data_IF_329091462086
#
_entry.id   IF_329091462086
#
_cell.length_a   1.000
_cell.length_b   1.000
_cell.length_c   1.000
_cell.angle_alpha   90.00
_cell.angle_beta   90.00
_cell.angle_gamma   90.00
#
_symmetry.space_group_name_H-M   'P 1'
#
loop_
_entity.id
_entity.type
_entity.pdbx_description
1 polymer ?
#
# COMPACT_ATOMS: atom_id res chain seq x y z
N UNK A 1 -47.01 41.94 14.70
CA UNK A 1 -47.23 41.44 16.03
C UNK A 1 -45.96 40.46 15.46
N UNK A 2 -44.82 40.67 15.99
CA UNK A 2 -43.84 39.38 15.93
C UNK A 2 -44.09 38.12 16.11
N UNK A 3 -44.18 37.01 15.75
CA UNK A 3 -44.36 35.76 16.72
C UNK A 3 -43.13 35.26 17.63
N UNK A 4 -43.63 35.13 18.67
CA UNK A 4 -42.31 34.39 19.66
C UNK A 4 -41.43 33.80 19.01
N UNK A 5 -40.65 33.68 19.41
CA UNK A 5 -39.26 32.46 18.57
C UNK A 5 -40.01 31.46 20.00
N UNK A 6 -39.61 30.53 18.92
CA UNK A 6 -40.01 29.28 20.06
C UNK A 6 -38.86 28.96 20.00
N UNK A 7 -39.02 28.65 21.36
CA UNK A 7 -37.69 27.85 22.30
C UNK A 7 -37.91 26.34 22.30
N UNK A 8 -36.45 25.61 22.58
CA UNK A 8 -35.95 24.44 22.62
C UNK A 8 -36.63 24.06 23.42
N UNK A 9 -37.21 24.73 24.88
CA UNK A 9 -37.93 24.64 26.14
C UNK A 9 -39.61 24.34 25.49
N UNK A 10 -40.21 24.95 24.53
CA UNK A 10 -41.49 24.94 23.61
C UNK A 10 -41.52 23.90 23.19
N UNK A 11 -40.57 22.95 22.10
CA UNK A 11 -40.52 21.86 21.58
C UNK A 11 -40.71 21.01 22.33
N UNK A 12 -40.15 20.78 23.00
CA UNK A 12 -40.24 20.23 24.59
C UNK A 12 -41.71 19.86 25.14
N UNK A 13 -42.24 20.83 24.96
CA UNK A 13 -43.91 20.30 25.72
C UNK A 13 -44.88 19.64 25.10
N UNK A 14 -44.43 19.67 23.73
CA UNK A 14 -45.75 18.53 22.72
C UNK A 14 -44.80 17.13 22.40
N UNK A 15 -45.63 16.44 23.33
CA UNK A 15 -45.99 15.34 23.22
C UNK A 15 -46.73 14.53 22.34
N UNK A 16 -46.00 14.37 21.35
CA UNK A 16 -46.54 13.81 19.86
C UNK A 16 -46.43 12.66 19.60
N UNK A 17 -46.26 11.12 19.83
CA UNK A 17 -45.65 9.87 19.81
C UNK A 17 -46.41 9.40 18.28
N UNK A 18 -45.27 8.82 17.74
CA UNK A 18 -46.05 7.96 16.21
C UNK A 18 -45.57 6.72 16.42
N UNK A 19 -46.36 5.98 15.27
CA UNK A 19 -45.89 4.64 14.95
C UNK A 19 -45.78 4.53 13.49
N UNK A 20 -44.55 3.25 13.32
CA UNK A 20 -44.26 3.43 11.11
C UNK A 20 -44.50 2.00 11.03
N UNK A 21 -45.30 2.21 10.06
CA UNK A 21 -45.57 0.89 9.12
C UNK A 21 -45.20 0.84 7.66
N UNK A 22 -44.57 -0.69 7.88
CA UNK A 22 -43.80 -0.89 6.35
C UNK A 22 -44.38 -1.16 4.93
N UNK A 23 -44.58 -0.17 4.39
CA UNK A 23 -45.44 -0.20 2.73
C UNK A 23 -44.20 0.22 1.56
N UNK A 24 -42.98 -0.86 1.58
CA UNK A 24 -41.97 -0.39 0.60
C UNK A 24 -41.22 0.41 1.06
N UNK A 25 -40.78 1.61 -0.34
CA UNK A 25 -39.45 2.40 -0.13
C UNK A 25 -40.11 3.49 0.55
N UNK A 26 -41.34 3.23 1.18
CA UNK A 26 -41.68 4.63 1.32
C UNK A 26 -41.97 4.41 3.31
N UNK A 27 -41.93 5.75 3.99
CA UNK A 27 -42.29 5.46 5.33
C UNK A 27 -43.66 6.43 5.71
N UNK A 28 -44.23 6.04 6.26
CA UNK A 28 -45.65 6.63 6.97
C UNK A 28 -45.24 6.65 8.50
N UNK A 29 -45.39 7.92 8.99
CA UNK A 29 -45.48 8.50 10.26
C UNK A 29 -46.88 8.77 10.52
N UNK A 30 -47.95 7.68 11.35
CA UNK A 30 -48.79 8.20 11.94
C UNK A 30 -49.20 8.30 13.41
N UNK A 31 -49.24 9.80 13.61
CA UNK A 31 -49.54 10.25 15.06
C UNK A 31 -50.54 9.44 15.84
N UNK A 32 -49.96 9.05 17.42
CA UNK A 32 -51.03 7.71 18.01
C UNK A 32 -52.28 9.23 18.35
N UNK A 33 -52.15 10.42 18.45
CA UNK A 33 -52.73 11.18 18.89
C UNK A 33 -53.92 12.18 17.64
N UNK A 34 -54.61 12.38 17.31
CA UNK A 34 -55.49 13.46 16.57
C UNK A 34 -54.93 14.67 16.33
N UNK A 35 -54.92 15.09 15.93
CA UNK A 35 -54.24 17.24 15.96
C UNK A 35 -55.29 17.87 14.78
N UNK A 36 -56.26 19.15 15.55
CA UNK A 36 -57.10 19.45 14.57
C UNK A 36 -55.96 20.95 14.15
N UNK A 37 -56.40 21.84 13.33
CA UNK A 37 -55.60 22.46 12.55
C UNK A 37 -56.50 23.14 11.93
N UNK A 38 -56.79 24.53 12.63
CA UNK A 38 -58.18 25.54 12.51
C UNK A 38 -57.99 26.40 10.75
N UNK A 39 -59.40 26.67 9.98
CA UNK A 39 -58.75 26.78 8.46
C UNK A 39 -57.94 28.17 8.51
N UNK A 40 -57.01 28.12 7.83
CA UNK A 40 -55.90 29.32 7.59
C UNK A 40 -55.05 29.27 8.32
N UNK A 41 -54.61 28.31 9.35
CA UNK A 41 -53.30 28.15 10.04
C UNK A 41 -52.63 27.02 9.80
N UNK A 42 -51.27 26.85 10.22
CA UNK A 42 -50.03 25.80 9.60
C UNK A 42 -49.51 25.39 11.22
N UNK A 43 -49.30 24.50 11.64
CA UNK A 43 -48.45 23.65 12.66
C UNK A 43 -47.70 23.06 11.78
N UNK A 44 -46.55 22.86 12.65
CA UNK A 44 -44.97 21.89 12.65
C UNK A 44 -45.49 20.68 13.97
N UNK A 45 -45.74 19.69 13.21
CA UNK A 45 -45.81 18.39 14.42
C UNK A 45 -44.43 17.34 14.32
N UNK A 46 -44.28 17.34 15.64
CA UNK A 46 -43.06 17.11 16.08
C UNK A 46 -43.35 15.50 15.86
N UNK A 47 -42.60 14.85 15.12
CA UNK A 47 -42.79 13.02 14.54
C UNK A 47 -42.32 12.17 15.81
N UNK A 48 -41.31 12.90 16.27
CA UNK A 48 -40.58 12.26 17.35
C UNK A 48 -40.33 13.21 18.27
N UNK A 49 -40.70 12.75 19.17
CA UNK A 49 -40.55 14.04 20.48
C UNK A 49 -40.26 13.12 22.21
N UNK A 50 -39.10 12.64 22.45
CA UNK A 50 -37.85 12.09 23.49
C UNK A 50 -36.49 12.26 22.91
N UNK A 51 -36.21 11.49 24.48
CA UNK A 51 -34.94 11.42 24.56
C UNK A 51 -34.55 10.48 23.70
N UNK A 52 -32.84 10.50 22.82
CA UNK A 52 -32.38 9.68 21.96
C UNK A 52 -30.97 9.50 22.74
N UNK A 53 -31.03 7.82 23.20
CA UNK A 53 -29.43 7.75 23.32
C UNK A 53 -28.29 8.31 22.52
N UNK A 54 -27.62 8.60 23.03
CA UNK A 54 -26.39 9.46 22.41
C UNK A 54 -25.42 9.70 23.55
N UNK A 55 -24.02 8.85 22.66
CA UNK A 55 -22.85 9.42 23.79
C UNK A 55 -22.19 10.21 22.96
N UNK A 56 -21.56 11.20 23.63
CA UNK A 56 -20.38 12.47 23.28
C UNK A 56 -18.92 11.62 22.85
N UNK A 57 -18.63 12.52 22.05
CA UNK A 57 -17.25 11.34 21.57
C UNK A 57 -16.60 12.87 20.91
N UNK A 58 -15.44 12.22 20.72
CA UNK A 58 -14.36 12.96 19.60
C UNK A 58 -14.35 12.02 18.56
N UNK A 59 -14.27 12.33 17.33
CA UNK A 59 -13.93 11.35 15.90
C UNK A 59 -12.89 12.10 15.79
N UNK A 60 -11.63 11.43 15.45
CA UNK A 60 -10.56 11.84 14.58
C UNK A 60 -10.25 10.68 13.54
N UNK A 61 -10.20 11.44 12.03
CA UNK A 61 -10.23 10.47 10.65
C UNK A 61 -9.15 10.36 10.09
N UNK A 62 -8.09 9.31 10.32
CA UNK A 62 -7.28 9.68 9.38
C UNK A 62 -6.86 9.07 7.85
N UNK A 63 -8.21 9.63 7.53
CA UNK A 63 -8.24 9.28 5.92
C UNK A 63 -8.32 11.08 5.19
N UNK A 64 -8.69 12.34 6.21
CA UNK A 64 -8.46 13.11 5.78
C UNK A 64 -7.29 14.08 5.35
N UNK A 65 -6.88 14.92 4.37
CA UNK A 65 -5.82 15.75 4.28
C UNK A 65 -5.28 16.45 5.22
N UNK A 66 -6.58 17.16 5.90
CA UNK A 66 -6.72 18.15 7.35
C UNK A 66 -6.76 17.50 8.69
N UNK A 67 -6.64 16.29 9.39
CA UNK A 67 -7.00 15.45 10.24
C UNK A 67 -7.62 16.22 11.72
N UNK A 68 -8.02 17.35 11.88
CA UNK A 68 -8.12 18.06 13.15
C UNK A 68 -9.34 17.16 13.80
N UNK A 69 -9.47 16.70 14.93
CA UNK A 69 -10.24 16.22 15.83
C UNK A 69 -11.77 16.91 16.14
N UNK A 70 -12.68 16.31 15.72
CA UNK A 70 -13.91 16.64 15.31
C UNK A 70 -14.79 16.22 16.82
N UNK A 71 -15.94 17.16 17.03
CA UNK A 71 -17.11 17.14 18.21
C UNK A 71 -18.00 16.03 17.69
N UNK A 72 -18.49 15.05 17.87
CA UNK A 72 -19.40 14.01 17.48
C UNK A 72 -20.36 13.41 18.61
N UNK A 73 -21.16 12.99 18.04
CA UNK A 73 -22.21 12.02 18.81
C UNK A 73 -22.39 10.68 17.73
N UNK A 74 -22.39 9.54 18.93
CA UNK A 74 -22.66 8.41 18.34
C UNK A 74 -24.21 7.93 18.72
N UNK A 75 -25.09 8.29 18.13
CA UNK A 75 -26.39 7.67 18.15
C UNK A 75 -27.01 6.72 17.94
N UNK A 76 -27.78 6.16 18.77
CA UNK A 76 -28.34 4.74 18.87
C UNK A 76 -29.68 4.97 18.65
N UNK A 77 -30.20 4.87 17.32
CA UNK A 77 -31.71 5.04 17.05
C UNK A 77 -32.76 3.74 17.55
N UNK A 78 -32.97 3.97 18.92
CA UNK A 78 -33.98 3.61 19.68
C UNK A 78 -35.33 4.14 19.92
N UNK A 79 -35.61 4.67 19.18
CA UNK A 79 -37.18 5.48 18.91
C UNK A 79 -37.83 4.91 18.27
N UNK A 80 -38.02 3.49 17.79
CA UNK A 80 -38.80 2.21 17.00
C UNK A 80 -38.99 2.71 16.03
N UNK A 81 -38.59 3.92 15.38
CA UNK A 81 -39.04 4.60 14.01
C UNK A 81 -37.86 4.58 12.81
N UNK A 82 -37.86 5.00 11.82
CA UNK A 82 -37.26 5.43 10.73
C UNK A 82 -36.41 6.51 10.85
N UNK A 83 -35.51 7.23 10.84
CA UNK A 83 -35.02 8.64 11.13
C UNK A 83 -34.41 8.94 9.61
N UNK A 84 -35.27 9.75 9.16
CA UNK A 84 -34.86 10.46 7.69
C UNK A 84 -33.50 11.53 7.79
N UNK A 85 -33.02 11.26 6.88
CA UNK A 85 -31.88 12.18 6.38
C UNK A 85 -32.23 13.77 6.05
N UNK A 86 -31.77 14.56 6.83
CA UNK A 86 -31.70 15.81 6.80
C UNK A 86 -30.34 16.37 7.87
N UNK A 87 -30.61 18.05 8.04
CA UNK A 87 -29.81 18.46 8.37
C UNK A 87 -30.07 18.64 10.05
N UNK A 88 -29.01 18.66 11.23
CA UNK A 88 -29.21 18.79 12.65
C UNK A 88 -28.57 19.58 13.10
N UNK A 89 -29.07 20.73 13.98
CA UNK A 89 -28.63 21.79 14.54
C UNK A 89 -28.55 21.16 16.36
N UNK A 90 -27.49 21.05 16.33
CA UNK A 90 -26.85 20.33 17.53
C UNK A 90 -26.11 21.80 18.67
N UNK A 91 -27.21 21.42 19.62
CA UNK A 91 -27.16 22.55 21.30
C UNK A 91 -26.28 22.05 22.57
N UNK A 92 -25.20 22.23 23.21
CA UNK A 92 -24.84 21.83 24.03
C UNK A 92 -24.50 22.62 25.50
N UNK A 93 -25.17 22.35 26.32
CA UNK A 93 -25.90 23.45 27.36
C UNK A 93 -27.01 24.39 27.24
N UNK A 94 -27.52 24.31 26.15
CA UNK A 94 -28.46 25.45 25.65
C UNK A 94 -28.08 26.41 24.74
N UNK A 95 -26.71 26.56 24.71
CA UNK A 95 -26.02 27.00 23.32
C UNK A 95 -25.59 26.47 22.19
N UNK A 96 -26.02 27.15 20.76
CA UNK A 96 -25.64 26.64 19.73
C UNK A 96 -24.35 26.07 19.52
N UNK A 97 -24.19 24.69 19.23
CA UNK A 97 -22.14 24.09 19.17
C UNK A 97 -22.38 23.72 17.96
N UNK A 98 -23.18 23.78 16.84
CA UNK A 98 -22.26 23.12 15.16
C UNK A 98 -23.61 22.49 14.46
N UNK A 99 -23.60 21.96 13.60
CA UNK A 99 -24.21 21.64 12.66
C UNK A 99 -23.71 19.98 12.24
N UNK A 100 -25.01 19.47 12.40
CA UNK A 100 -24.50 18.02 11.53
C UNK A 100 -25.06 17.61 10.60
N UNK A 101 -25.54 16.18 9.91
CA UNK A 101 -25.95 16.05 8.87
C UNK A 101 -26.22 14.44 9.19
N UNK A 102 -27.71 14.34 9.17
CA UNK A 102 -27.73 13.12 9.38
C UNK A 102 -28.40 12.23 8.15
N UNK A 103 -28.09 10.79 7.85
CA UNK A 103 -28.52 10.30 6.95
C UNK A 103 -29.62 9.20 7.23
N UNK A 104 -30.27 8.76 6.50
CA UNK A 104 -31.15 7.09 7.19
C UNK A 104 -30.01 6.48 8.14
N UNK A 105 -31.67 6.38 9.04
CA UNK A 105 -31.06 5.75 9.92
C UNK A 105 -32.28 4.35 10.58
N UNK A 106 -32.14 3.09 10.05
CA UNK A 106 -33.10 2.22 10.53
C UNK A 106 -33.15 2.23 12.15
N UNK A 107 -34.58 1.43 12.38
CA UNK A 107 -34.85 1.05 13.86
C UNK A 107 -33.59 0.02 14.03
N UNK A 108 -32.71 0.82 15.47
CA UNK A 108 -31.60 0.26 16.29
C UNK A 108 -30.45 -0.07 15.76
N UNK A 109 -30.07 0.88 14.40
CA UNK A 109 -29.23 1.09 13.84
C UNK A 109 -28.61 1.96 14.30
N UNK A 110 -26.82 2.37 14.75
CA UNK A 110 -26.13 3.57 15.39
C UNK A 110 -25.38 4.38 14.48
N UNK A 111 -25.26 5.23 14.60
CA UNK A 111 -24.80 6.64 13.83
C UNK A 111 -23.70 7.27 14.42
N UNK A 112 -22.88 7.50 13.84
CA UNK A 112 -21.44 8.39 13.63
C UNK A 112 -21.76 9.71 13.56
N UNK A 113 -21.81 11.12 14.15
CA UNK A 113 -22.40 12.16 13.84
C UNK A 113 -21.57 12.98 14.09
N UNK A 114 -20.59 13.90 13.04
CA UNK A 114 -19.44 15.02 13.19
C UNK A 114 -20.40 16.35 13.39
N UNK A 115 -20.17 17.40 14.27
CA UNK A 115 -21.00 18.37 14.09
C UNK A 115 -19.54 20.04 14.24
N UNK A 116 -18.52 19.56 14.86
CA UNK A 116 -17.82 20.98 14.94
C UNK A 116 -16.60 20.78 15.23
N UNK A 117 -15.35 21.28 14.96
CA UNK A 117 -14.23 20.98 15.29
C UNK A 117 -14.11 20.81 16.78
N UNK A 118 -13.29 19.77 17.53
CA UNK A 118 -12.96 20.42 19.03
C UNK A 118 -11.61 20.81 18.60
N UNK A 119 -11.68 21.89 19.35
CA UNK A 119 -10.25 22.73 19.92
C UNK A 119 -9.82 22.51 21.00
N UNK A 120 -10.38 21.28 22.17
CA UNK A 120 -9.68 21.05 23.17
C UNK A 120 -8.97 20.15 23.15
N UNK A 121 -9.08 18.97 21.77
CA UNK A 121 -8.05 17.74 21.84
C UNK A 121 -7.18 18.12 20.70
N UNK A 122 -6.09 17.93 20.98
CA UNK A 122 -4.90 17.95 20.18
C UNK A 122 -4.25 16.57 19.84
N UNK A 123 -4.83 16.04 18.02
CA UNK A 123 -4.19 15.27 17.88
C UNK A 123 -2.40 15.32 16.85
N UNK A 124 -2.15 14.15 17.19
CA UNK A 124 -0.60 14.00 16.55
C UNK A 124 -0.30 12.55 16.16
N UNK A 125 -0.34 12.29 15.02
CA UNK A 125 0.25 11.12 14.50
C UNK A 125 1.68 10.61 13.50
N UNK A 126 2.70 9.80 14.36
CA UNK A 126 3.37 9.37 13.63
C UNK A 126 3.55 7.87 12.81
N UNK A 127 3.99 7.94 11.74
CA UNK A 127 3.29 6.66 11.23
C UNK A 127 5.07 6.29 10.59
N UNK A 128 5.60 4.68 11.17
CA UNK A 128 6.56 4.25 10.55
C UNK A 128 6.26 3.25 9.05
N UNK A 129 6.79 2.72 9.13
CA UNK A 129 6.51 1.55 7.95
C UNK A 129 8.16 0.70 8.21
N UNK A 130 8.15 -0.34 8.20
CA UNK A 130 9.32 -1.36 8.14
C UNK A 130 8.93 -2.96 7.11
N UNK A 131 9.77 -2.98 6.40
CA UNK A 131 9.51 -3.80 5.69
C UNK A 131 10.75 -5.43 6.13
N UNK A 132 10.66 -6.42 6.43
CA UNK A 132 11.56 -7.82 6.45
C UNK A 132 11.58 -8.25 5.20
N UNK A 133 12.42 -8.94 4.84
CA UNK A 133 12.12 -10.48 4.27
C UNK A 133 11.70 -11.67 5.62
N UNK A 134 11.04 -12.51 5.00
CA UNK A 134 9.77 -13.47 6.12
C UNK A 134 11.20 -14.88 5.37
N UNK A 135 11.40 -14.92 4.29
CA UNK A 135 11.65 -16.21 3.39
C UNK A 135 12.05 -16.33 2.27
N UNK A 136 13.20 -17.13 1.70
CA UNK A 136 13.50 -16.39 0.57
C UNK A 136 13.51 -17.89 -0.12
N UNK A 137 12.98 -18.81 -1.16
CA UNK A 137 13.25 -20.22 -1.57
C UNK A 137 13.72 -19.95 -3.31
N UNK A 138 13.63 -20.88 -3.87
CA UNK A 138 13.83 -21.31 -5.65
C UNK A 138 12.32 -22.12 -6.02
N UNK A 139 11.87 -21.56 -6.65
CA UNK A 139 10.76 -22.29 -7.47
C UNK A 139 10.96 -22.07 -8.70
N UNK A 140 11.20 -23.22 -9.54
CA UNK A 140 11.04 -23.49 -10.99
C UNK A 140 11.79 -22.35 -11.55
N UNK A 141 13.19 -22.15 -11.14
CA UNK A 141 14.51 -21.85 -11.09
C UNK A 141 14.14 -20.05 -10.73
N UNK A 142 13.41 -20.03 -10.72
CA UNK A 142 13.06 -18.15 -9.74
C UNK A 142 13.46 -18.02 -8.56
N UNK A 143 14.41 -17.41 -7.97
CA UNK A 143 14.01 -16.80 -6.52
C UNK A 143 12.36 -16.08 -5.89
N UNK A 144 11.76 -16.93 -5.21
CA UNK A 144 10.86 -16.24 -4.16
C UNK A 144 11.12 -15.98 -3.45
N UNK A 145 10.71 -14.38 -2.91
CA UNK A 145 10.88 -13.82 -2.13
C UNK A 145 9.73 -13.43 -1.29
N UNK A 146 9.29 -13.97 0.05
CA UNK A 146 8.44 -13.31 0.67
C UNK A 146 8.70 -12.24 1.84
N UNK A 147 7.71 -11.09 1.72
CA UNK A 147 8.58 -10.37 2.60
C UNK A 147 6.79 -9.85 3.33
N UNK A 148 7.19 -9.24 4.64
CA UNK A 148 6.64 -8.48 5.49
C UNK A 148 6.50 -7.10 5.70
N UNK A 149 5.40 -6.50 5.37
CA UNK A 149 4.87 -4.90 5.49
C UNK A 149 4.60 -4.79 6.86
N UNK A 150 5.33 -3.96 7.55
CA UNK A 150 4.56 -3.89 8.78
C UNK A 150 4.46 -2.32 8.61
N UNK A 151 3.26 -1.29 8.74
CA UNK A 151 2.71 -0.01 9.22
C UNK A 151 2.65 -0.12 10.41
N UNK A 152 3.43 0.68 11.29
CA UNK A 152 2.97 0.80 12.75
C UNK A 152 2.67 2.44 12.78
N UNK A 153 1.09 3.30 12.84
CA UNK A 153 0.57 4.39 13.13
C UNK A 153 0.56 4.31 14.78
N UNK A 154 1.14 5.50 15.25
CA UNK A 154 0.51 5.90 16.77
C UNK A 154 0.47 6.91 16.81
N UNK A 155 -0.61 7.06 17.32
CA UNK A 155 -1.80 8.27 17.57
C UNK A 155 -1.83 8.76 19.07
N UNK A 156 -1.38 10.37 18.72
CA UNK A 156 -1.28 10.69 20.33
C UNK A 156 -2.14 11.57 20.56
N UNK A 157 -3.18 11.88 21.65
CA UNK A 157 -4.41 12.72 21.65
C UNK A 157 -4.15 13.38 23.17
N UNK A 158 -4.10 14.59 22.69
CA UNK A 158 -3.83 15.21 24.23
C UNK A 158 -4.91 16.37 24.66
N UNK A 159 -5.44 16.32 25.73
CA UNK A 159 -6.85 16.75 26.33
C UNK A 159 -6.46 17.62 27.16
N UNK A 160 -6.98 18.70 26.84
CA UNK A 160 -6.53 20.35 27.05
C UNK A 160 -7.94 20.89 27.90
N UNK A 161 -9.46 20.05 27.83
CA UNK A 161 -10.53 20.15 28.45
C UNK A 161 -10.35 19.72 30.16
N UNK A 162 -11.32 20.24 30.99
CA UNK A 162 -11.63 19.43 32.12
C UNK A 162 -12.56 18.41 32.04
N UNK A 163 -13.14 18.05 31.41
CA UNK A 163 -13.76 16.90 31.39
C UNK A 163 -13.25 15.59 30.31
N UNK A 164 -13.09 14.30 30.64
CA UNK A 164 -12.71 13.37 30.01
C UNK A 164 -12.82 13.11 28.79
N UNK A 165 -12.21 12.92 27.52
CA UNK A 165 -12.32 12.43 26.49
C UNK A 165 -12.31 11.21 25.73
N UNK A 166 -13.55 10.55 25.14
CA UNK A 166 -13.94 9.53 24.38
C UNK A 166 -13.37 9.38 22.90
N UNK A 167 -12.45 9.39 22.74
CA UNK A 167 -11.90 9.41 21.00
C UNK A 167 -12.10 8.24 20.35
N UNK A 168 -12.89 8.53 18.68
CA UNK A 168 -13.20 7.71 17.95
C UNK A 168 -12.24 7.78 17.33
N UNK A 169 -11.45 7.11 17.04
CA UNK A 169 -10.05 6.63 15.51
C UNK A 169 -10.85 5.98 14.53
N UNK A 170 -10.26 6.63 13.50
CA UNK A 170 -10.92 6.25 12.40
C UNK A 170 -9.32 6.03 11.39
N UNK A 171 -9.06 4.61 11.52
CA UNK A 171 -8.01 4.30 10.28
C UNK A 171 -8.44 3.63 9.34
N UNK A 172 -8.22 4.04 8.14
CA UNK A 172 -8.31 3.64 6.95
C UNK A 172 -8.01 1.81 6.84
N UNK A 173 -8.98 1.44 6.08
CA UNK A 173 -8.55 0.13 5.57
C UNK A 173 -7.78 0.03 4.29
N UNK A 174 -6.75 -0.52 3.96
CA UNK A 174 -6.07 -0.67 3.65
C UNK A 174 -6.05 -2.04 2.86
N UNK A 175 -5.89 -2.34 1.71
CA UNK A 175 -6.48 -3.53 0.77
C UNK A 175 -5.55 -4.59 0.72
N UNK A 176 -5.70 -6.05 1.27
CA UNK A 176 -4.50 -6.79 1.64
C UNK A 176 -3.84 -6.96 2.85
N UNK A 177 -3.79 -5.96 4.00
CA UNK A 177 -3.32 -5.59 4.94
C UNK A 177 -4.67 -5.81 5.98
N UNK A 178 -4.26 -6.34 7.11
CA UNK A 178 -4.75 -6.67 8.63
C UNK A 178 -4.12 -6.29 9.62
N UNK A 179 -4.92 -5.77 10.49
CA UNK A 179 -4.34 -5.53 12.04
C UNK A 179 -3.97 -6.21 12.64
N UNK A 180 -3.09 -5.92 12.83
CA UNK A 180 -1.75 -7.04 14.16
C UNK A 180 -2.00 -6.14 15.38
N UNK A 181 -1.43 -7.17 16.55
CA UNK A 181 -1.01 -6.37 17.77
C UNK A 181 -2.33 -6.30 18.57
N UNK A 182 -2.19 -6.02 19.90
CA UNK A 182 -2.73 -5.67 20.95
C UNK A 182 -3.95 -4.47 20.53
N UNK A 183 -3.89 -3.32 20.01
CA UNK A 183 -5.13 -2.38 19.33
C UNK A 183 -6.10 -3.11 18.71
N UNK A 184 -7.05 -3.87 18.87
CA UNK A 184 -8.17 -4.27 17.75
C UNK A 184 -9.06 -3.09 18.10
N UNK A 185 -10.21 -3.20 16.72
CA UNK A 185 -11.03 -2.11 16.48
C UNK A 185 -12.60 -2.37 17.23
N UNK A 186 -12.60 -1.54 17.84
CA UNK A 186 -14.20 -1.66 18.80
C UNK A 186 -15.49 -1.40 17.55
N UNK A 187 -15.67 -1.32 15.79
CA UNK A 187 -16.38 -1.43 15.11
C UNK A 187 -15.21 -1.76 13.55
N UNK A 188 -15.88 -2.07 12.67
CA UNK A 188 -15.80 -2.01 11.53
C UNK A 188 -16.38 -1.91 10.29
N UNK A 189 -16.01 -1.05 9.42
CA UNK A 189 -17.05 -0.29 8.28
C UNK A 189 -16.10 -0.83 6.93
N UNK A 190 -16.62 -0.72 5.95
CA UNK A 190 -16.19 -1.15 4.40
C UNK A 190 -15.14 -0.57 4.11
N UNK A 191 -14.83 0.45 5.01
CA UNK A 191 -13.58 1.65 4.64
C UNK A 191 -12.68 2.05 5.86
N UNK A 192 -13.44 1.53 6.68
CA UNK A 192 -11.80 1.83 7.96
C UNK A 192 -12.17 1.15 9.53
N UNK A 193 -11.41 0.98 10.06
CA UNK A 193 -11.13 0.60 11.83
C UNK A 193 -11.27 1.74 12.30
N UNK A 194 -12.28 1.30 13.17
CA UNK A 194 -12.76 2.36 14.54
C UNK A 194 -11.98 1.74 15.71
N UNK A 195 -11.06 2.00 16.50
CA UNK A 195 -10.54 2.35 17.79
C UNK A 195 -11.16 3.11 19.04
N UNK A 196 -11.28 3.11 19.93
CA UNK A 196 -11.59 3.78 20.90
C UNK A 196 -10.72 3.98 21.93
N UNK A 197 -10.39 5.31 22.41
CA UNK A 197 -9.34 5.42 23.44
C UNK A 197 -9.99 6.93 24.30
N UNK A 198 -9.62 6.32 25.73
CA UNK A 198 -10.06 7.39 26.58
C UNK A 198 -9.03 8.49 26.75
N UNK A 199 -9.44 9.47 27.21
CA UNK A 199 -7.98 10.83 27.76
C UNK A 199 -8.74 11.42 28.44
N UNK A 200 -7.75 11.44 29.87
CA UNK A 200 -8.34 12.00 30.95
C UNK A 200 -8.21 13.38 30.59
N UNK A 201 -8.60 14.28 31.59
CA UNK A 201 -8.26 15.55 31.74
C UNK A 201 -7.01 16.43 32.18
N UNK A 202 -6.20 16.69 30.89
CA UNK A 202 -5.24 17.40 31.36
C UNK A 202 -4.06 16.21 30.39
N UNK A 203 -4.74 14.68 30.07
CA UNK A 203 -3.53 14.05 29.92
C UNK A 203 -3.20 13.79 28.26
N UNK A 204 -2.56 12.97 28.43
CA UNK A 204 -2.24 12.44 26.79
C UNK A 204 -2.16 10.59 26.66
N UNK A 205 -3.36 10.45 25.72
CA UNK A 205 -2.95 9.30 25.63
C UNK A 205 -2.61 8.36 24.12
N UNK A 206 -2.01 7.45 24.26
CA UNK A 206 -1.31 6.75 22.71
C UNK A 206 -1.77 5.71 22.96
N UNK A 207 -2.26 5.57 21.09
CA UNK A 207 -3.17 4.78 20.40
C UNK A 207 -2.18 4.04 19.32
N UNK A 208 -1.72 2.73 19.07
CA UNK A 208 -0.80 2.34 17.93
C UNK A 208 -1.27 1.10 17.43
N UNK A 209 -1.71 1.95 16.47
CA UNK A 209 -2.53 0.30 15.48
C UNK A 209 -1.51 0.23 14.48
N UNK A 210 -1.44 -0.79 14.19
CA UNK A 210 0.06 -1.78 13.33
C UNK A 210 -1.16 -2.68 12.41
N UNK A 211 -0.87 -2.65 10.98
CA UNK A 211 -1.22 -2.86 9.87
C UNK A 211 0.06 -4.10 9.31
N UNK A 212 -0.29 -5.26 8.77
CA UNK A 212 0.54 -5.77 8.20
C UNK A 212 0.11 -6.46 7.02
N UNK A 213 0.46 -6.28 6.47
CA UNK A 213 0.88 -7.27 4.47
C UNK A 213 1.70 -8.15 4.24
N UNK A 214 1.28 -9.39 4.27
CA UNK A 214 2.62 -10.50 3.66
C UNK A 214 2.26 -10.07 1.96
N UNK A 215 3.17 -10.77 1.19
CA UNK A 215 3.40 -10.57 -0.12
C UNK A 215 4.33 -11.78 -0.91
N UNK A 216 4.61 -12.15 -1.82
CA UNK A 216 5.64 -12.66 -2.54
C UNK A 216 5.73 -11.97 -3.43
N UNK A 217 7.01 -12.19 -4.38
CA UNK A 217 7.61 -11.71 -5.21
C UNK A 217 8.87 -12.55 -6.13
N UNK A 218 8.38 -13.07 -7.44
CA UNK A 218 9.25 -13.76 -8.01
C UNK A 218 10.25 -13.46 -8.71
N UNK A 219 11.59 -13.30 -9.03
CA UNK A 219 12.81 -12.81 -9.04
C UNK A 219 13.71 -13.88 -9.84
N UNK A 220 14.41 -13.44 -11.18
CA UNK A 220 15.39 -14.07 -11.92
C UNK A 220 16.51 -14.38 -10.64
N UNK A 221 17.27 -15.33 -10.83
CA UNK A 221 18.23 -15.64 -9.60
C UNK A 221 19.25 -15.24 -9.60
N UNK A 222 20.42 -14.06 -10.80
CA UNK A 222 20.85 -13.46 -10.80
C UNK A 222 20.66 -11.91 -10.39
N UNK A 223 19.40 -12.10 -10.02
CA UNK A 223 19.23 -10.54 -9.23
C UNK A 223 19.64 -10.49 -7.86
N UNK A 224 19.87 -11.12 -7.24
CA UNK A 224 20.09 -11.71 -5.90
C UNK A 224 21.63 -11.69 -5.38
N UNK A 225 22.18 -10.99 -4.58
CA UNK A 225 23.88 -10.88 -4.62
C UNK A 225 23.98 -11.96 -4.09
N UNK A 226 25.38 -13.13 -3.79
CA UNK A 226 25.51 -13.83 -3.09
C UNK A 226 26.18 -13.55 -1.62
N UNK A 227 26.72 -12.21 -1.12
CA UNK A 227 26.73 -11.55 -0.24
C UNK A 227 25.19 -11.66 0.96
N UNK A 228 24.53 -10.90 -0.01
CA UNK A 228 22.92 -10.55 0.48
C UNK A 228 22.20 -11.45 0.98
N UNK A 229 22.41 -12.80 0.39
CA UNK A 229 22.00 -14.09 0.33
C UNK A 229 22.57 -14.67 1.83
N UNK A 230 23.64 -14.56 1.86
CA UNK A 230 24.40 -15.10 3.29
C UNK A 230 24.34 -14.32 4.39
N UNK A 231 23.91 -13.05 4.32
CA UNK A 231 23.15 -12.74 5.36
C UNK A 231 21.75 -13.24 5.53
N UNK A 232 20.67 -13.92 4.60
CA UNK A 232 19.83 -14.34 4.96
C UNK A 232 19.81 -15.60 5.25
N UNK A 233 20.95 -16.49 4.89
CA UNK A 233 21.03 -17.86 5.55
C UNK A 233 21.28 -17.49 6.95
N UNK A 234 22.15 -16.90 7.37
CA UNK A 234 22.75 -16.33 8.91
C UNK A 234 21.74 -16.13 9.65
N UNK A 235 20.19 -15.39 9.35
CA UNK A 235 19.76 -15.21 9.99
C UNK A 235 18.40 -16.15 9.79
N UNK A 236 18.48 -16.75 8.97
CA UNK A 236 17.58 -18.36 8.49
C UNK A 236 16.26 -17.94 8.02
N UNK A 237 16.32 -16.69 7.08
CA UNK A 237 15.58 -16.52 6.34
C UNK A 237 15.87 -17.15 4.91
N UNK A 238 16.59 -17.60 4.22
CA UNK A 238 17.00 -18.64 4.00
C UNK A 238 17.83 -19.89 3.84
N UNK A 239 17.89 -20.85 3.13
CA UNK A 239 18.60 -22.27 3.21
C UNK A 239 20.25 -22.06 2.47
N UNK A 240 20.99 -23.13 3.25
CA UNK A 240 22.24 -22.69 2.80
C UNK A 240 21.83 -23.51 0.79
N UNK A 241 20.94 -24.54 0.70
CA UNK A 241 20.50 -25.03 -0.42
C UNK A 241 20.08 -23.94 -1.01
N UNK A 242 19.62 -22.97 -0.71
CA UNK A 242 19.00 -21.77 -1.98
C UNK A 242 20.12 -21.12 -2.22
N UNK A 243 21.69 -20.86 -1.07
CA UNK A 243 22.61 -20.21 -1.49
C UNK A 243 23.64 -21.03 -2.47
N UNK A 244 23.45 -22.15 -1.85
CA UNK A 244 24.65 -23.02 -3.19
C UNK A 244 24.33 -23.09 -4.57
N UNK A 245 22.64 -22.90 -4.93
CA UNK A 245 21.74 -23.05 -5.79
C UNK A 245 22.00 -21.40 -6.80
N UNK A 246 22.29 -20.41 -6.36
CA UNK A 246 22.22 -19.24 -6.60
C UNK A 246 24.06 -18.95 -7.00
N UNK A 247 24.84 -19.71 -6.20
CA UNK A 247 26.30 -19.60 -6.42
C UNK A 247 26.68 -20.72 -7.36
N UNK A 248 25.85 -21.69 -7.46
CA UNK A 248 25.93 -22.39 -9.02
C UNK A 248 25.88 -21.55 -9.82
N UNK A 249 24.39 -21.12 -10.38
CA UNK A 249 24.11 -20.44 -11.28
C UNK A 249 25.01 -19.13 -11.19
N UNK A 250 25.29 -18.49 -10.66
CA UNK A 250 26.09 -17.41 -10.54
C UNK A 250 27.97 -17.70 -11.62
N UNK A 251 28.30 -19.01 -11.31
CA UNK A 251 29.35 -19.56 -11.74
C UNK A 251 29.24 -19.99 -12.80
N UNK A 252 27.57 -20.57 -13.60
CA UNK A 252 27.62 -20.78 -14.96
C UNK A 252 27.56 -19.91 -16.00
N UNK A 253 26.66 -18.57 -14.76
CA UNK A 253 26.63 -17.21 -15.76
C UNK A 253 28.02 -16.56 -15.63
N UNK A 254 28.83 -16.73 -15.05
CA UNK A 254 30.56 -16.14 -15.22
C UNK A 254 31.06 -16.73 -16.21
N UNK A 255 30.74 -18.12 -16.91
CA UNK A 255 31.70 -18.67 -17.86
C UNK A 255 30.97 -18.07 -19.23
N UNK A 256 29.40 -17.69 -19.47
CA UNK A 256 28.57 -17.64 -20.12
C UNK A 256 29.85 -15.58 -20.95
N UNK A 257 29.52 -14.99 -19.56
CA UNK A 257 30.34 -13.79 -19.88
C UNK A 257 31.69 -13.49 -20.01
N UNK A 258 32.34 -14.74 -19.91
CA UNK A 258 33.89 -14.84 -19.80
C UNK A 258 33.99 -15.38 -21.57
N UNK A 259 32.68 -16.05 -22.22
CA UNK A 259 33.37 -16.21 -23.29
C UNK A 259 33.10 -15.57 -23.96
N UNK A 260 31.62 -15.03 -24.10
CA UNK A 260 31.32 -13.33 -24.83
C UNK A 260 32.24 -12.53 -25.07
N UNK A 261 33.12 -12.28 -23.57
CA UNK A 261 34.11 -11.04 -23.82
C UNK A 261 35.26 -11.94 -24.62
N UNK A 262 35.02 -13.25 -24.91
CA UNK A 262 36.44 -13.52 -25.76
C UNK A 262 35.90 -13.29 -27.26
N UNK A 263 34.83 -14.04 -27.38
CA UNK A 263 34.19 -14.13 -28.67
C UNK A 263 34.47 -12.52 -29.56
N UNK A 264 34.16 -11.17 -27.91
CA UNK A 264 34.08 -9.92 -28.81
C UNK A 264 35.74 -9.44 -28.75
N UNK A 265 36.44 -10.29 -28.31
CA UNK A 265 37.95 -9.74 -28.17
C UNK A 265 38.48 -10.66 -29.43
N UNK A 266 38.22 -11.75 -30.06
CA UNK A 266 38.21 -12.09 -31.52
C UNK A 266 37.75 -11.11 -32.54
N UNK A 267 36.77 -11.52 -32.40
CA UNK A 267 35.87 -10.22 -33.51
C UNK A 267 36.74 -9.00 -33.41
N UNK A 268 36.85 -8.53 -32.48
CA UNK A 268 37.84 -7.26 -32.87
C UNK A 268 39.42 -7.23 -33.44
N UNK A 269 39.79 -8.44 -32.80
CA UNK A 269 41.19 -8.87 -33.45
C UNK A 269 41.10 -9.16 -35.10
N UNK A 270 40.40 -9.95 -35.53
CA UNK A 270 39.56 -9.95 -36.68
C UNK A 270 39.14 -8.96 -38.00
N UNK A 271 38.55 -8.27 -37.16
CA UNK A 271 38.50 -6.69 -37.81
C UNK A 271 39.53 -5.73 -37.99
N UNK A 272 40.42 -5.78 -37.44
CA UNK A 272 42.02 -5.47 -36.97
C UNK A 272 42.73 -5.68 -38.60
N UNK A 273 42.69 -7.28 -38.65
CA UNK A 273 43.54 -7.73 -39.36
C UNK A 273 42.89 -7.49 -40.54
N UNK A 274 41.87 -7.90 -41.29
CA UNK A 274 41.16 -7.36 -42.38
C UNK A 274 41.59 -6.12 -43.14
N UNK A 275 41.37 -4.82 -41.91
CA UNK A 275 41.50 -3.53 -42.08
C UNK A 275 42.82 -3.36 -42.67
N UNK A 276 43.82 -4.14 -41.91
CA UNK A 276 45.77 -4.56 -42.24
C UNK A 276 45.79 -5.21 -43.89
N UNK A 277 45.25 -6.24 -43.94
CA UNK A 277 45.49 -6.54 -45.07
C UNK A 277 44.77 -6.34 -46.08
N UNK A 278 43.63 -4.97 -46.29
CA UNK A 278 43.30 -4.09 -47.28
C UNK A 278 44.19 -2.99 -47.66
N UNK A 279 44.82 -2.47 -46.01
CA UNK A 279 46.05 -1.63 -46.47
C UNK A 279 46.84 -2.24 -47.80
N UNK A 280 47.22 -3.09 -46.90
CA UNK A 280 49.05 -4.16 -47.34
C UNK A 280 48.66 -4.22 -48.92
N UNK A 281 47.16 -4.80 -49.28
CA UNK A 281 47.08 -5.19 -50.69
C UNK A 281 47.21 -3.82 -51.36
N UNK A 282 46.77 -2.76 -50.84
CA UNK A 282 46.19 -1.51 -51.71
C UNK A 282 48.28 -0.81 -51.83
N UNK A 283 48.25 -1.30 -50.91
CA UNK A 283 50.40 -0.15 -50.94
C UNK A 283 50.99 -1.67 -51.75
N UNK A 284 50.86 -2.59 -52.31
CA UNK A 284 51.48 -3.71 -52.80
C UNK A 284 51.48 -3.74 -54.26
N UNK A 285 50.01 -2.66 -54.42
CA UNK A 285 49.82 -2.17 -56.55
C UNK A 285 50.74 -1.09 -56.45
N UNK A 286 51.13 -0.11 -55.35
CA UNK A 286 52.09 1.13 -55.80
C UNK A 286 53.66 0.36 -55.86
N UNK A 287 53.97 -0.70 -54.47
CA UNK A 287 55.23 -1.27 -55.29
C UNK A 287 56.30 -1.79 -55.77
N UNK A 288 57.45 -1.90 -55.92
CA UNK A 288 58.22 -3.06 -57.21
C UNK A 288 58.01 -4.27 -56.04
N UNK A 289 57.43 -4.89 -57.44
CA UNK A 289 57.36 -6.81 -57.10
C UNK A 289 59.10 -6.98 -56.32
N UNK A 290 59.93 -6.68 -57.00
CA UNK A 290 61.46 -7.15 -56.82
C UNK A 290 61.87 -6.59 -55.72
N UNK A 291 61.14 -5.83 -54.72
CA UNK A 291 61.65 -4.60 -53.36
C UNK A 291 61.98 -5.62 -52.60
N UNK A 292 62.49 -5.51 -51.34
CA UNK A 292 61.97 -6.50 -50.08
C UNK A 292 61.49 -5.76 -49.56
N UNK A 293 60.70 -4.44 -49.75
CA UNK A 293 59.45 -4.06 -48.92
C UNK A 293 58.08 -5.09 -49.19
N UNK A 294 58.02 -5.29 -50.86
CA UNK A 294 56.98 -6.23 -51.14
C UNK A 294 57.13 -7.72 -50.57
N UNK A 295 58.66 -8.23 -50.19
CA UNK A 295 58.56 -9.71 -49.44
C UNK A 295 58.30 -9.68 -48.10
N UNK A 296 58.45 -8.29 -47.74
CA UNK A 296 58.11 -8.26 -46.05
C UNK A 296 56.65 -8.09 -45.89
N UNK A 297 55.69 -7.44 -47.29
CA UNK A 297 54.14 -7.15 -47.44
C UNK A 297 53.54 -9.01 -47.55
N UNK A 298 54.12 -9.75 -48.32
CA UNK A 298 53.82 -11.38 -48.27
C UNK A 298 53.77 -11.86 -47.38
N UNK A 299 54.80 -12.20 -46.55
CA UNK A 299 55.06 -12.27 -45.45
C UNK A 299 53.95 -12.33 -44.55
N UNK A 300 54.15 -11.17 -44.22
CA UNK A 300 52.82 -10.55 -43.28
C UNK A 300 51.50 -10.29 -43.30
N UNK A 301 51.11 -10.97 -44.78
CA UNK A 301 49.72 -11.61 -45.45
C UNK A 301 49.57 -12.61 -44.69
N UNK A 302 50.67 -14.18 -45.11
CA UNK A 302 50.95 -14.95 -44.89
C UNK A 302 50.71 -15.16 -43.02
N UNK A 303 51.41 -14.64 -42.34
CA UNK A 303 51.30 -14.89 -41.13
C UNK A 303 49.48 -13.99 -40.81
N UNK A 304 49.18 -13.30 -41.51
CA UNK A 304 48.01 -12.87 -41.12
C UNK A 304 46.85 -13.68 -41.28
N UNK A 305 46.57 -14.66 -42.59
CA UNK A 305 46.10 -15.36 -43.29
C UNK A 305 46.07 -17.46 -41.77
N UNK A 306 47.61 -17.06 -41.37
CA UNK A 306 47.66 -17.96 -40.12
C UNK A 306 46.77 -17.44 -38.79
N UNK A 307 46.78 -16.57 -39.06
CA UNK A 307 46.15 -15.73 -37.93
C UNK A 307 44.95 -15.82 -37.66
N UNK A 308 44.21 -15.59 -38.65
CA UNK A 308 42.47 -15.69 -39.04
C UNK A 308 42.49 -16.88 -38.44
N UNK A 309 42.96 -17.85 -39.35
CA UNK A 309 42.84 -19.38 -39.44
C UNK A 309 42.80 -19.53 -37.53
N UNK A 310 43.65 -19.54 -36.96
CA UNK A 310 43.61 -19.63 -35.40
C UNK A 310 42.52 -19.10 -34.83
N UNK A 311 42.37 -17.56 -35.08
CA UNK A 311 41.26 -16.86 -34.52
C UNK A 311 39.83 -17.24 -34.69
N UNK A 312 39.35 -17.73 -36.55
CA UNK A 312 38.44 -18.77 -36.31
C UNK A 312 38.28 -19.84 -35.56
N UNK A 313 39.35 -21.12 -35.50
CA UNK A 313 39.21 -22.31 -34.59
C UNK A 313 38.65 -21.40 -33.05
N UNK A 314 39.50 -20.30 -32.52
CA UNK A 314 39.15 -19.84 -31.33
C UNK A 314 37.85 -19.78 -31.06
N UNK A 315 37.38 -18.86 -32.00
CA UNK A 315 35.94 -18.63 -31.94
C UNK A 315 35.26 -19.48 -31.82
N UNK A 316 35.55 -20.74 -33.05
CA UNK A 316 33.80 -21.93 -32.63
C UNK A 316 34.24 -22.79 -31.50
N UNK A 317 35.48 -22.26 -31.37
CA UNK A 317 35.39 -22.94 -29.76
C UNK A 317 34.79 -22.23 -28.52
N UNK A 318 34.71 -20.82 -28.61
CA UNK A 318 34.15 -19.89 -27.86
C UNK A 318 32.44 -20.03 -27.40
N UNK A 319 32.35 -20.22 -28.73
CA UNK A 319 31.10 -20.39 -29.04
C UNK A 319 30.80 -21.58 -28.72
N UNK A 320 30.77 -22.55 -29.23
CA UNK A 320 30.97 -23.75 -28.39
C UNK A 320 30.54 -23.75 -26.99
N UNK A 321 31.32 -23.39 -26.38
CA UNK A 321 31.50 -23.48 -24.73
C UNK A 321 30.50 -22.84 -24.62
N UNK A 322 30.11 -21.34 -24.76
CA UNK A 322 29.05 -20.17 -24.39
C UNK A 322 27.78 -21.03 -24.47
N UNK A 323 27.63 -21.60 -25.55
CA UNK A 323 25.94 -22.64 -25.98
C UNK A 323 25.81 -23.51 -25.43
N UNK A 324 27.56 -24.15 -24.72
CA UNK A 324 26.89 -25.54 -23.29
C UNK A 324 26.42 -24.82 -22.36
N UNK A 325 27.23 -23.76 -21.97
CA UNK A 325 27.23 -22.74 -20.50
C UNK A 325 25.62 -22.54 -20.64
N UNK A 326 24.92 -22.44 -21.59
CA UNK A 326 23.42 -21.54 -21.73
C UNK A 326 22.45 -22.59 -21.58
N UNK A 327 22.77 -24.19 -22.27
CA UNK A 327 22.01 -25.44 -22.50
C UNK A 327 22.09 -26.06 -20.84
N UNK A 328 23.33 -25.59 -20.16
CA UNK A 328 23.78 -26.21 -18.94
C UNK A 328 22.88 -25.34 -17.57
N UNK A 329 22.70 -23.90 -18.01
CA UNK A 329 22.22 -22.96 -16.95
C UNK A 329 20.53 -23.34 -17.29
N UNK A 330 20.28 -23.53 -18.62
CA UNK A 330 18.74 -23.77 -18.82
C UNK A 330 18.23 -25.19 -18.18
N UNK A 331 18.98 -25.54 -18.07
CA UNK A 331 18.73 -27.52 -17.51
C UNK A 331 18.94 -27.15 -16.58
N UNK A 332 19.79 -26.89 -15.75
CA UNK A 332 19.71 -26.32 -14.38
C UNK A 332 18.92 -25.34 -13.09
N UNK A 333 18.16 -24.69 -14.20
CA UNK A 333 17.24 -24.02 -14.03
C UNK A 333 15.60 -24.23 -14.07
N UNK A 334 15.82 -25.13 -14.78
CA UNK A 334 14.33 -25.94 -15.26
C UNK A 334 13.64 -26.60 -13.96
N UNK A 335 14.26 -27.63 -13.48
CA UNK A 335 13.40 -28.37 -12.30
C UNK A 335 14.74 -28.07 -10.90
N UNK A 336 14.69 -26.55 -11.05
CA UNK A 336 15.52 -26.04 -9.23
C UNK A 336 14.26 -25.65 -8.49
N UNK A 337 13.87 -26.41 -7.15
CA UNK A 337 12.93 -25.97 -6.52
C UNK A 337 13.59 -26.06 -5.09
N UNK A 338 13.96 -25.21 -4.52
CA UNK A 338 15.20 -25.47 -2.99
C UNK A 338 14.35 -24.47 -1.82
N UNK A 339 14.03 -25.23 -0.62
CA UNK A 339 13.32 -24.25 0.34
C UNK A 339 14.23 -23.47 1.44
#
# INVERSE_FOLDING_TARGET
AFGDSITAGDLARLNASASAGDVGEQFIYTLDAPVSIDKGESSMLPIISGPIAGRRVTIYSAIAGDPRPMLGVELTNDTGLHLMPGPVAVYDAGAYAGDAQIGHVARGDERLLSYAVDHDLDAARDQRQRQTIRRIRIVNGLVERTTVSEQATTYTFTNHDTDARTVLLEHPKQPGWEVIGDAQPAEETESVYRFEAVVEPGDTAELAVTLERVWSQSLSIDTIGLDELLGYVRTGKASQAVYDAVRQAASIRARITDAERAIAAIDAETQGIAQDQDRIRRNMNTVNRQSDLYARYMRKLEAQEDRLESLHEARDQQDRARAQAEAELRAFLADLDVN
#
